data_IF_735535603217
#
_entry.id   IF_735535603217
#
_cell.length_a   1.000
_cell.length_b   1.000
_cell.length_c   1.000
_cell.angle_alpha   90.00
_cell.angle_beta   90.00
_cell.angle_gamma   90.00
#
_symmetry.space_group_name_H-M   'P 1'
#
loop_
_entity.id
_entity.type
_entity.pdbx_description
1 polymer ?
#
# COMPACT_ATOMS: atom_id res chain seq x y z
N UNK A 1 66.33 24.06 47.52
CA UNK A 1 66.80 22.71 48.43
C UNK A 1 65.71 21.87 48.83
N UNK A 2 65.64 20.50 48.76
CA UNK A 2 64.72 19.97 47.63
C UNK A 2 63.94 19.00 48.39
N UNK A 3 63.17 18.22 47.38
CA UNK A 3 62.32 17.19 47.76
C UNK A 3 60.77 16.62 48.79
N UNK A 4 59.97 15.85 49.13
CA UNK A 4 59.56 15.22 48.09
C UNK A 4 58.25 14.68 48.58
N UNK A 5 57.44 13.99 47.97
CA UNK A 5 56.37 12.99 48.73
C UNK A 5 55.07 13.26 48.14
N UNK A 6 54.67 13.36 47.49
CA UNK A 6 52.82 12.45 47.34
C UNK A 6 53.06 11.26 47.83
N UNK A 7 51.97 11.06 48.00
CA UNK A 7 50.63 10.26 47.58
C UNK A 7 49.43 10.28 48.98
N UNK A 8 48.49 10.12 48.53
CA UNK A 8 47.69 9.63 47.53
C UNK A 8 45.94 10.32 47.17
N UNK A 9 45.45 10.10 45.75
CA UNK A 9 44.23 10.28 45.45
C UNK A 9 42.83 10.17 46.72
N UNK A 10 42.00 11.01 46.30
CA UNK A 10 40.61 10.77 45.88
C UNK A 10 40.06 11.62 44.64
N UNK A 11 38.97 11.31 44.11
CA UNK A 11 38.19 12.42 43.24
C UNK A 11 37.09 12.53 44.23
N UNK A 12 36.90 13.90 43.63
CA UNK A 12 35.39 14.42 43.70
C UNK A 12 35.30 15.08 42.52
N UNK A 13 34.15 14.57 41.39
CA UNK A 13 34.33 14.94 40.37
C UNK A 13 32.80 16.13 40.50
N UNK A 14 33.09 17.26 39.92
CA UNK A 14 31.99 18.15 39.48
C UNK A 14 32.08 19.16 38.54
N UNK A 15 31.22 18.55 37.10
CA UNK A 15 30.13 19.27 36.18
C UNK A 15 30.73 20.40 35.71
N UNK A 16 32.04 20.45 35.02
CA UNK A 16 31.60 21.65 34.13
C UNK A 16 31.18 20.98 32.82
N UNK A 17 29.47 22.36 32.51
CA UNK A 17 29.34 21.66 31.52
C UNK A 17 29.18 22.86 30.20
N UNK A 18 30.33 22.56 29.56
CA UNK A 18 30.66 22.52 28.37
C UNK A 18 29.30 21.91 27.01
N UNK A 19 29.00 23.35 26.90
CA UNK A 19 27.89 23.09 26.10
C UNK A 19 28.25 22.75 24.82
N UNK A 20 28.87 21.46 24.34
CA UNK A 20 28.82 21.04 22.86
C UNK A 20 27.67 21.13 21.81
N UNK A 21 27.55 22.30 21.38
CA UNK A 21 26.83 22.40 19.92
C UNK A 21 27.28 20.79 19.29
N UNK A 22 26.37 20.22 19.72
CA UNK A 22 26.28 18.32 18.60
C UNK A 22 26.07 19.89 17.29
N UNK A 23 26.86 20.08 16.21
CA UNK A 23 26.85 20.15 15.02
C UNK A 23 26.32 18.56 14.15
N UNK A 24 24.58 18.69 14.91
CA UNK A 24 24.06 17.52 13.85
C UNK A 24 25.03 17.73 12.48
N UNK A 25 25.15 16.34 11.65
CA UNK A 25 25.73 16.33 10.26
C UNK A 25 24.66 16.83 10.13
N UNK A 26 25.03 17.31 9.04
CA UNK A 26 23.73 17.80 7.57
C UNK A 26 23.29 16.44 7.08
N UNK A 27 22.46 16.52 7.46
CA UNK A 27 21.55 15.11 6.54
C UNK A 27 21.89 15.38 4.97
N UNK A 28 22.32 14.31 4.64
CA UNK A 28 23.15 14.31 2.87
C UNK A 28 22.25 15.15 1.87
N UNK A 29 22.82 15.73 1.74
CA UNK A 29 22.27 16.96 0.65
C UNK A 29 21.70 15.93 -0.20
N UNK A 30 20.35 15.76 -0.54
CA UNK A 30 19.32 15.26 -1.74
C UNK A 30 20.66 15.42 -3.01
N UNK A 31 20.42 14.96 -3.46
CA UNK A 31 21.28 14.93 -4.88
C UNK A 31 20.76 16.19 -5.97
N UNK A 32 19.40 16.85 -5.70
CA UNK A 32 18.47 17.54 -6.41
C UNK A 32 18.99 18.96 -5.51
N UNK A 33 19.23 19.09 -4.43
CA UNK A 33 19.78 20.47 -3.75
C UNK A 33 21.25 20.71 -4.47
N UNK A 34 22.24 19.77 -4.77
CA UNK A 34 23.62 20.06 -5.30
C UNK A 34 22.97 20.90 -7.01
N UNK A 35 21.81 20.21 -7.50
CA UNK A 35 21.93 20.10 -8.82
C UNK A 35 20.04 20.10 -8.90
N UNK A 36 19.49 21.13 -9.24
CA UNK A 36 18.07 21.03 -9.33
C UNK A 36 18.05 20.40 -10.85
N UNK A 37 18.67 20.70 -12.06
CA UNK A 37 18.58 20.55 -13.19
C UNK A 37 18.55 19.02 -13.29
N UNK A 38 18.71 18.14 -12.64
CA UNK A 38 18.97 16.77 -13.20
C UNK A 38 17.49 16.06 -12.74
N UNK A 39 16.90 16.59 -12.70
CA UNK A 39 15.04 16.59 -12.80
C UNK A 39 15.01 17.15 -14.07
N UNK A 40 15.31 17.33 -14.85
CA UNK A 40 14.56 17.75 -16.36
C UNK A 40 14.85 15.80 -16.91
N UNK A 41 14.19 15.88 -17.80
CA UNK A 41 13.73 14.58 -18.56
C UNK A 41 12.32 14.32 -18.58
N UNK A 42 12.64 12.45 -18.89
CA UNK A 42 11.57 11.87 -19.18
C UNK A 42 11.30 11.21 -17.91
N UNK A 43 10.58 10.92 -17.67
CA UNK A 43 10.35 9.76 -16.64
C UNK A 43 8.79 8.69 -16.30
N UNK A 44 9.20 7.54 -16.57
CA UNK A 44 8.62 6.63 -16.60
C UNK A 44 7.69 6.18 -14.80
N UNK A 45 6.61 6.25 -14.42
CA UNK A 45 5.96 5.67 -13.29
C UNK A 45 6.06 4.24 -13.45
N UNK A 46 6.54 3.51 -12.75
CA UNK A 46 6.01 2.13 -12.77
C UNK A 46 4.87 2.02 -12.39
N UNK A 47 3.46 0.92 -12.86
CA UNK A 47 2.44 1.25 -12.88
C UNK A 47 2.18 0.47 -11.39
N UNK A 48 0.67 1.31 -10.99
CA UNK A 48 0.00 0.87 -9.70
C UNK A 48 -0.33 -0.47 -10.05
N UNK A 49 -0.84 -1.14 -9.20
CA UNK A 49 -1.76 -2.50 -9.14
C UNK A 49 -2.61 -2.25 -9.38
N UNK A 50 -3.96 -0.88 -9.51
CA UNK A 50 -4.68 -0.72 -10.13
C UNK A 50 -4.46 -0.46 -11.86
N UNK A 51 -3.78 -0.28 -12.42
CA UNK A 51 -3.39 -0.22 -13.44
C UNK A 51 -2.66 1.15 -14.09
N UNK A 52 -2.83 1.85 -13.10
CA UNK A 52 -2.64 3.23 -12.88
C UNK A 52 -1.18 3.67 -12.93
N UNK A 53 -0.50 4.03 -14.69
CA UNK A 53 0.56 4.71 -14.51
C UNK A 53 0.49 5.89 -15.60
N UNK A 54 2.03 6.97 -15.37
CA UNK A 54 1.94 8.02 -16.19
C UNK A 54 3.20 8.15 -16.70
N UNK A 55 3.52 9.36 -17.09
CA UNK A 55 4.99 9.64 -17.60
C UNK A 55 4.82 11.08 -17.49
N UNK A 56 6.33 11.51 -16.69
CA UNK A 56 6.00 13.00 -16.26
C UNK A 56 7.30 13.74 -17.14
N UNK A 57 7.59 14.64 -18.08
CA UNK A 57 8.61 15.16 -18.37
C UNK A 57 8.48 16.34 -17.64
N UNK A 58 9.65 16.58 -17.37
CA UNK A 58 10.01 17.58 -16.85
C UNK A 58 10.85 18.48 -17.36
N UNK A 59 10.38 19.63 -17.52
CA UNK A 59 11.19 20.65 -19.08
C UNK A 59 11.95 21.60 -17.94
N UNK A 60 12.90 22.53 -18.90
CA UNK A 60 13.74 23.22 -18.28
C UNK A 60 13.24 24.86 -18.07
N UNK A 61 11.95 24.50 -18.97
CA UNK A 61 11.48 26.41 -18.38
C UNK A 61 10.28 25.87 -17.44
N UNK A 62 10.64 25.18 -16.04
CA UNK A 62 9.68 24.76 -15.31
C UNK A 62 8.64 24.41 -15.42
N UNK A 63 8.03 23.47 -16.65
CA UNK A 63 6.86 22.81 -17.08
C UNK A 63 6.97 21.12 -16.74
N UNK A 64 5.92 20.89 -16.12
CA UNK A 64 5.82 19.18 -15.99
C UNK A 64 4.69 19.47 -16.68
N UNK A 65 4.29 18.09 -17.69
CA UNK A 65 3.94 17.37 -18.71
C UNK A 65 3.17 15.73 -18.13
N UNK A 66 2.21 15.87 -17.90
CA UNK A 66 1.91 14.80 -17.35
C UNK A 66 1.16 13.70 -18.32
N UNK A 67 1.65 12.99 -18.63
CA UNK A 67 1.15 11.64 -20.21
C UNK A 67 0.85 10.73 -18.90
N UNK A 68 -1.07 10.48 -19.06
CA UNK A 68 -1.79 9.49 -18.20
C UNK A 68 -1.83 8.21 -19.37
N UNK A 69 -1.10 7.10 -18.68
CA UNK A 69 -1.35 6.10 -18.93
C UNK A 69 -2.68 5.05 -18.21
N UNK A 70 -3.11 4.06 -18.16
CA UNK A 70 -3.86 2.91 -18.26
C UNK A 70 -3.57 1.32 -18.69
N UNK A 71 -3.17 0.87 -17.83
CA UNK A 71 -2.32 -0.63 -18.38
C UNK A 71 -4.04 -1.42 -17.76
N UNK A 72 -4.81 -1.37 -18.05
CA UNK A 72 -5.75 -2.22 -18.04
C UNK A 72 -6.86 -1.84 -18.96
N UNK A 73 -6.88 -0.45 -19.91
CA UNK A 73 -7.10 0.01 -21.05
C UNK A 73 -6.31 0.67 -22.08
N UNK A 74 -5.74 0.16 -22.64
CA UNK A 74 -4.08 0.64 -23.40
C UNK A 74 -4.50 1.34 -24.72
N UNK A 75 -5.81 1.39 -24.74
CA UNK A 75 -6.39 2.20 -26.14
C UNK A 75 -7.30 3.54 -25.45
N UNK A 76 -7.51 4.16 -24.44
CA UNK A 76 -7.83 5.07 -24.00
C UNK A 76 -6.98 6.09 -23.81
N UNK A 77 -7.06 6.79 -24.48
CA UNK A 77 -6.33 8.11 -24.41
C UNK A 77 -6.79 8.79 -23.96
N UNK A 78 -5.61 9.93 -22.44
CA UNK A 78 -6.60 11.22 -22.07
C UNK A 78 -5.22 11.87 -22.43
N UNK A 79 -5.30 12.96 -21.96
CA UNK A 79 -5.64 14.41 -21.99
C UNK A 79 -3.98 14.49 -21.14
N UNK A 80 -3.10 15.18 -21.90
CA UNK A 80 -1.63 15.31 -21.68
C UNK A 80 -2.24 16.44 -20.39
N UNK A 81 -1.86 16.56 -19.33
CA UNK A 81 -2.08 17.46 -18.03
C UNK A 81 -0.74 18.48 -18.15
N UNK A 82 -0.68 19.84 -18.00
CA UNK A 82 0.76 20.84 -17.99
C UNK A 82 0.46 21.56 -16.79
N UNK A 83 1.37 21.14 -15.80
CA UNK A 83 1.34 22.25 -14.57
C UNK A 83 2.91 22.63 -14.91
N UNK A 84 2.67 24.10 -13.54
CA UNK A 84 4.52 24.51 -13.40
C UNK A 84 4.90 23.48 -12.49
N UNK A 85 6.05 23.90 -12.34
CA UNK A 85 6.50 22.83 -11.56
C UNK A 85 8.10 23.58 -10.68
N UNK A 86 8.20 23.21 -9.49
CA UNK A 86 9.72 24.03 -8.57
C UNK A 86 10.02 23.19 -7.82
N UNK A 87 11.51 22.62 -7.84
CA UNK A 87 12.46 21.87 -7.10
C UNK A 87 12.18 22.92 -5.48
N UNK A 88 12.53 22.85 -4.61
CA UNK A 88 12.47 22.97 -3.08
C UNK A 88 14.33 23.52 -3.10
N UNK A 89 14.48 24.74 -2.16
CA UNK A 89 16.06 24.82 -2.07
C UNK A 89 16.91 23.47 -1.81
N UNK A 90 16.07 23.04 -1.03
CA UNK A 90 16.67 21.68 -0.25
C UNK A 90 16.71 20.29 -0.66
N UNK A 91 16.27 20.04 -2.42
CA UNK A 91 16.18 19.16 -2.71
C UNK A 91 15.18 18.41 -2.52
N UNK A 92 14.40 18.31 -1.14
CA UNK A 92 13.43 17.36 -0.81
C UNK A 92 11.87 17.37 -1.22
N UNK A 93 11.39 18.67 -1.94
CA UNK A 93 9.99 18.63 -2.07
C UNK A 93 10.23 19.02 -3.96
N UNK A 94 9.15 18.90 -5.00
CA UNK A 94 8.82 19.10 -5.78
C UNK A 94 7.21 19.64 -5.52
N UNK A 95 7.40 21.19 -5.78
CA UNK A 95 5.99 21.63 -5.73
C UNK A 95 5.44 21.66 -7.34
N UNK A 96 3.96 21.31 -7.15
CA UNK A 96 3.08 21.43 -8.68
C UNK A 96 2.32 22.26 -8.61
N UNK A 97 1.74 22.88 -9.80
CA UNK A 97 0.76 23.80 -9.71
C UNK A 97 0.29 23.78 -10.78
N UNK A 98 -0.94 23.90 -11.34
CA UNK A 98 -1.89 23.41 -12.38
C UNK A 98 -2.88 24.65 -12.09
N UNK A 99 -3.53 24.88 -13.56
CA UNK A 99 -5.41 25.74 -13.21
C UNK A 99 -5.92 25.36 -11.90
N UNK A 100 -6.35 23.81 -11.62
CA UNK A 100 -7.15 23.79 -10.84
C UNK A 100 -6.95 23.16 -9.24
N UNK A 101 -5.21 22.90 -8.87
CA UNK A 101 -5.16 22.49 -7.86
C UNK A 101 -3.24 22.28 -7.86
N UNK A 102 -2.73 22.60 -6.33
CA UNK A 102 -1.60 23.03 -6.28
C UNK A 102 -1.00 21.62 -5.17
N UNK A 103 -0.24 20.97 -5.39
CA UNK A 103 0.70 20.24 -4.40
C UNK A 103 1.70 19.69 -3.89
N UNK A 104 2.63 19.38 -3.05
CA UNK A 104 3.96 19.00 -2.64
C UNK A 104 4.15 17.08 -3.38
N UNK A 105 5.23 17.34 -3.94
CA UNK A 105 5.75 15.94 -3.52
C UNK A 105 6.87 15.67 -3.20
N UNK A 106 7.09 14.74 -2.38
CA UNK A 106 8.37 14.64 -1.35
C UNK A 106 9.15 13.66 -2.04
N UNK A 107 10.48 14.03 -1.95
CA UNK A 107 11.59 13.51 -2.85
C UNK A 107 12.20 12.61 -1.72
N UNK A 108 11.47 10.85 -1.91
CA UNK A 108 12.14 9.82 -0.78
C UNK A 108 13.61 9.40 -1.46
N UNK A 109 13.87 9.07 -2.56
CA UNK A 109 15.12 8.76 -3.05
C UNK A 109 15.40 9.42 -4.62
N UNK A 110 16.27 9.75 -4.81
CA UNK A 110 16.99 10.19 -6.57
C UNK A 110 18.38 9.88 -7.13
N UNK A 111 18.16 9.38 -8.17
CA UNK A 111 19.31 8.79 -8.35
C UNK A 111 19.19 9.37 -10.11
N UNK A 112 20.35 9.08 -10.72
CA UNK A 112 20.15 9.84 -12.33
C UNK A 112 19.63 8.94 -13.44
N UNK A 113 18.84 7.65 -12.72
CA UNK A 113 18.22 6.69 -13.08
C UNK A 113 16.68 6.28 -12.90
N UNK A 114 16.84 6.92 -11.55
CA UNK A 114 15.39 6.45 -11.00
C UNK A 114 15.21 7.11 -9.94
N UNK A 115 14.01 7.84 -9.80
CA UNK A 115 13.57 8.49 -8.81
C UNK A 115 12.17 7.96 -7.77
N UNK A 116 12.36 8.12 -6.39
CA UNK A 116 11.08 7.95 -6.06
C UNK A 116 10.45 9.34 -5.13
N UNK A 117 9.27 9.27 -5.00
CA UNK A 117 8.48 9.95 -4.82
C UNK A 117 7.20 10.04 -3.87
N UNK A 118 7.09 10.74 -2.78
CA UNK A 118 5.72 10.35 -1.52
C UNK A 118 5.31 11.54 -2.21
N UNK A 119 3.68 11.35 -1.78
CA UNK A 119 2.59 12.32 -1.90
C UNK A 119 1.74 11.62 -0.18
N UNK A 120 1.39 12.67 0.23
CA UNK A 120 0.19 12.24 1.68
C UNK A 120 -1.58 13.22 0.66
N UNK A 121 -1.98 12.30 0.89
CA UNK A 121 -3.09 12.31 0.58
C UNK A 121 -4.28 11.96 2.21
N UNK A 122 -4.90 13.14 2.21
CA UNK A 122 -5.62 12.74 4.06
C UNK A 122 -4.72 11.76 4.91
N UNK A 123 -5.13 10.66 5.69
CA UNK A 123 -4.34 9.91 6.10
C UNK A 123 -2.96 9.02 5.78
N UNK A 124 -3.10 8.78 4.23
CA UNK A 124 -2.71 7.61 3.22
C UNK A 124 -1.46 8.44 2.58
N UNK A 125 -0.43 7.90 3.15
CA UNK A 125 0.71 8.12 2.52
C UNK A 125 1.02 7.26 1.54
N UNK A 126 1.06 7.53 -0.13
CA UNK A 126 1.57 6.99 -1.64
C UNK A 126 2.70 7.24 -2.21
N UNK A 127 3.23 6.14 -2.69
CA UNK A 127 4.41 6.39 -2.78
C UNK A 127 4.61 6.08 -4.65
N UNK A 128 5.51 6.54 -5.16
CA UNK A 128 5.33 6.58 -7.06
C UNK A 128 6.92 6.38 -6.93
N UNK A 129 7.63 4.80 -7.65
CA UNK A 129 8.80 4.64 -8.26
C UNK A 129 8.45 5.52 -9.81
N UNK A 130 9.70 5.88 -10.20
CA UNK A 130 10.14 6.43 -11.56
C UNK A 130 11.40 5.66 -12.07
N UNK A 131 11.40 6.04 -13.15
CA UNK A 131 12.31 5.60 -14.13
C UNK A 131 12.76 6.42 -15.47
N UNK A 132 14.03 7.05 -15.84
CA UNK A 132 14.51 7.83 -15.89
C UNK A 132 14.19 7.46 -18.05
N UNK A 133 13.40 8.14 -18.76
CA UNK A 133 13.71 7.36 -20.22
C UNK A 133 13.53 8.38 -21.04
N UNK A 134 13.81 7.93 -22.65
CA UNK A 134 14.37 8.77 -23.38
C UNK A 134 13.26 8.95 -24.15
N UNK A 135 11.82 8.22 -24.19
CA UNK A 135 10.29 8.95 -24.61
C UNK A 135 9.75 8.38 -24.12
N UNK A 136 8.71 9.67 -24.49
CA UNK A 136 7.09 9.07 -23.83
C UNK A 136 6.25 7.93 -24.09
N UNK A 137 6.75 6.40 -23.32
CA UNK A 137 5.65 5.59 -23.34
C UNK A 137 5.75 4.49 -21.86
N UNK A 138 4.79 4.03 -21.81
CA UNK A 138 4.52 3.52 -20.15
C UNK A 138 4.98 2.14 -20.09
N UNK A 139 5.34 1.87 -18.91
CA UNK A 139 6.42 0.88 -18.70
C UNK A 139 5.00 -0.36 -18.43
N UNK A 140 3.83 0.04 -18.95
CA UNK A 140 3.01 -1.19 -18.49
C UNK A 140 3.16 -2.54 -19.46
N UNK A 141 4.01 -2.66 -19.91
CA UNK A 141 4.83 -4.25 -20.43
C UNK A 141 5.10 -5.16 -19.03
N UNK A 142 6.06 -3.91 -17.97
CA UNK A 142 6.01 -4.61 -16.69
C UNK A 142 4.58 -5.25 -16.06
N UNK A 143 3.45 -4.51 -16.11
CA UNK A 143 2.38 -4.81 -15.28
C UNK A 143 1.78 -6.17 -15.79
N UNK A 144 2.38 -6.71 -17.03
CA UNK A 144 1.72 -7.75 -18.18
C UNK A 144 2.39 -8.54 -17.37
N UNK A 145 2.96 -9.16 -16.20
CA UNK A 145 3.11 -10.52 -15.34
C UNK A 145 2.30 -11.62 -15.92
N UNK A 146 2.69 -12.55 -15.60
CA UNK A 146 1.45 -14.10 -15.72
C UNK A 146 0.40 -13.98 -15.01
N UNK A 147 1.01 -13.48 -13.39
CA UNK A 147 -0.43 -13.03 -12.47
C UNK A 147 -1.35 -12.35 -13.03
N UNK A 148 -1.29 -11.11 -14.01
CA UNK A 148 -2.09 -10.11 -14.18
C UNK A 148 -2.48 -10.94 -15.47
N UNK A 149 -2.01 -11.56 -16.38
CA UNK A 149 -2.39 -12.69 -17.63
C UNK A 149 -3.44 -13.87 -16.73
N UNK A 150 -2.89 -14.45 -15.28
CA UNK A 150 -3.86 -15.21 -15.22
C UNK A 150 -5.22 -14.66 -14.60
N UNK A 151 -4.92 -13.75 -14.12
CA UNK A 151 -6.73 -13.05 -13.82
C UNK A 151 -7.59 -12.71 -15.10
N UNK A 152 -6.94 -12.48 -16.04
CA UNK A 152 -7.72 -12.37 -17.35
C UNK A 152 -8.61 -13.98 -18.02
N UNK A 153 -8.15 -15.18 -17.22
CA UNK A 153 -8.71 -16.14 -17.63
C UNK A 153 -9.76 -16.68 -16.36
N UNK A 154 -10.80 -17.86 -16.81
CA UNK A 154 -11.35 -18.36 -16.15
C UNK A 154 -11.10 -18.99 -14.90
N UNK A 155 -11.38 -18.91 -13.22
CA UNK A 155 -11.04 -19.99 -12.33
C UNK A 155 -10.81 -21.44 -12.54
N UNK A 156 -9.58 -21.11 -12.12
CA UNK A 156 -8.93 -22.71 -11.92
C UNK A 156 -8.66 -23.35 -10.68
N UNK A 157 -9.07 -24.79 -10.78
CA UNK A 157 -8.44 -25.32 -9.14
C UNK A 157 -6.97 -25.43 -8.42
N UNK A 158 -5.80 -24.69 -9.38
CA UNK A 158 -4.32 -24.56 -8.96
C UNK A 158 -4.36 -23.15 -8.70
N UNK A 159 -5.51 -22.07 -9.11
CA UNK A 159 -5.51 -20.66 -8.91
C UNK A 159 -5.42 -20.54 -7.18
N UNK A 160 -6.11 -21.10 -6.58
CA UNK A 160 -6.57 -21.22 -5.25
C UNK A 160 -6.96 -22.67 -4.50
N UNK A 161 -6.59 -23.08 -3.62
CA UNK A 161 -6.72 -24.52 -2.77
C UNK A 161 -7.49 -24.09 -1.83
N UNK A 162 -9.46 -24.66 -1.74
CA UNK A 162 -9.73 -24.00 -0.82
C UNK A 162 -9.33 -24.73 0.49
N UNK A 163 -9.16 -24.20 1.85
CA UNK A 163 -9.47 -24.88 3.29
C UNK A 163 -10.17 -23.76 4.19
N UNK A 164 -11.44 -23.72 3.97
CA UNK A 164 -11.99 -22.95 5.08
C UNK A 164 -12.42 -23.39 6.52
N UNK A 165 -12.20 -24.54 7.05
CA UNK A 165 -12.45 -24.82 7.95
C UNK A 165 -11.45 -24.20 8.84
N UNK A 166 -12.54 -23.96 9.89
CA UNK A 166 -11.83 -22.73 11.22
C UNK A 166 -10.99 -24.30 12.03
N UNK A 167 -9.77 -23.63 12.09
CA UNK A 167 -10.11 -24.73 13.67
C UNK A 167 -10.32 -24.42 15.02
N UNK A 168 -10.44 -25.26 15.77
CA UNK A 168 -11.04 -25.31 17.11
C UNK A 168 -10.79 -24.08 17.99
N UNK A 169 -10.85 -23.25 18.48
CA UNK A 169 -11.06 -22.41 19.52
C UNK A 169 -12.08 -22.27 20.49
N UNK A 170 -11.59 -21.75 21.64
CA UNK A 170 -12.08 -21.51 22.98
C UNK A 170 -13.58 -20.10 22.57
N UNK A 171 -13.49 -18.85 21.99
CA UNK A 171 -13.89 -18.23 21.56
C UNK A 171 -14.83 -17.99 20.20
N UNK A 172 -14.57 -19.49 19.70
CA UNK A 172 -15.54 -19.87 18.77
C UNK A 172 -16.87 -19.20 18.41
N UNK A 173 -17.80 -19.47 19.38
CA UNK A 173 -19.11 -18.99 19.86
C UNK A 173 -19.64 -17.55 19.29
N UNK A 174 -18.45 -16.89 19.32
CA UNK A 174 -18.56 -14.97 19.34
C UNK A 174 -18.63 -14.78 17.69
N UNK A 175 -17.86 -15.94 17.01
CA UNK A 175 -17.71 -16.01 15.85
C UNK A 175 -18.81 -16.31 14.63
N UNK A 176 -19.73 -17.49 15.16
CA UNK A 176 -20.70 -17.93 14.50
C UNK A 176 -21.79 -17.23 14.02
N UNK A 177 -22.31 -16.85 12.72
CA UNK A 177 -23.37 -16.31 12.81
C UNK A 177 -22.78 -15.70 11.00
N UNK A 178 -24.18 -14.62 10.42
CA UNK A 178 -23.79 -13.77 9.13
C UNK A 178 -23.59 -12.78 9.83
N UNK A 179 -23.05 -12.11 9.19
CA UNK A 179 -22.55 -10.43 8.96
C UNK A 179 -22.41 -9.95 8.37
N UNK A 180 -23.01 -8.68 8.54
CA UNK A 180 -23.51 -7.43 7.07
C UNK A 180 -23.00 -6.37 8.02
N UNK A 181 -23.20 -5.13 7.18
CA UNK A 181 -22.86 -3.70 6.74
C UNK A 181 -23.88 -3.15 6.04
N UNK A 182 -24.40 -2.11 5.62
CA UNK A 182 -25.52 -1.43 5.18
C UNK A 182 -25.33 -2.24 3.00
N UNK A 183 -23.94 -2.53 2.81
CA UNK A 183 -23.70 -3.00 1.79
C UNK A 183 -24.25 -4.99 1.61
N UNK A 184 -25.02 -5.04 2.55
CA UNK A 184 -25.14 -6.75 2.78
C UNK A 184 -24.53 -7.25 3.57
N UNK A 185 -24.53 -8.79 3.40
CA UNK A 185 -23.71 -9.98 3.85
C UNK A 185 -22.22 -9.62 3.42
N UNK A 186 -21.21 -9.84 4.25
CA UNK A 186 -19.53 -9.99 4.06
C UNK A 186 -19.40 -11.01 4.15
N UNK A 187 -19.68 -11.94 5.19
CA UNK A 187 -19.36 -13.00 5.33
C UNK A 187 -20.04 -13.94 6.56
N UNK A 188 -20.15 -15.30 6.60
CA UNK A 188 -21.11 -16.04 7.21
C UNK A 188 -20.18 -16.90 8.26
N UNK A 189 -19.94 -17.55 9.47
CA UNK A 189 -19.48 -18.31 9.91
C UNK A 189 -20.79 -19.31 10.05
N UNK A 190 -19.98 -20.34 9.37
CA UNK A 190 -21.19 -21.54 9.95
C UNK A 190 -20.67 -22.72 10.73
N UNK A 191 -21.35 -23.30 11.50
CA UNK A 191 -21.42 -24.09 12.37
C UNK A 191 -21.57 -25.47 11.50
N UNK A 192 -21.09 -27.17 11.00
CA UNK A 192 -20.93 -27.47 10.59
C UNK A 192 -21.54 -29.10 11.41
N UNK A 193 -21.96 -30.03 10.77
CA UNK A 193 -22.82 -31.23 11.37
C UNK A 193 -22.44 -31.54 12.99
N UNK A 194 -20.79 -31.67 12.51
CA UNK A 194 -19.94 -32.48 13.53
C UNK A 194 -19.54 -31.24 14.60
N UNK A 195 -19.89 -30.53 14.69
CA UNK A 195 -19.66 -29.07 15.46
C UNK A 195 -18.53 -28.29 15.35
N UNK A 196 -17.85 -28.74 13.95
CA UNK A 196 -16.98 -27.61 13.36
C UNK A 196 -17.54 -26.37 12.68
N UNK A 197 -16.43 -25.46 12.49
CA UNK A 197 -16.77 -24.44 11.97
C UNK A 197 -16.39 -23.96 10.48
N UNK A 198 -16.99 -23.35 9.70
CA UNK A 198 -16.31 -22.79 8.43
C UNK A 198 -16.56 -21.45 8.05
N UNK A 199 -15.69 -20.87 7.19
CA UNK A 199 -16.24 -19.52 6.44
C UNK A 199 -16.85 -20.17 5.41
N UNK A 200 -17.54 -19.12 4.95
CA UNK A 200 -19.13 -18.88 4.01
C UNK A 200 -19.21 -17.88 3.25
N UNK A 201 -19.58 -17.85 2.57
CA UNK A 201 -20.44 -16.69 1.45
C UNK A 201 -21.11 -17.06 0.32
N UNK A 202 -22.36 -16.79 0.18
CA UNK A 202 -23.23 -17.27 -0.99
C UNK A 202 -23.18 -16.75 -2.16
N UNK A 203 -22.92 -17.42 -2.94
CA UNK A 203 -22.65 -16.83 -4.34
C UNK A 203 -23.79 -16.07 -4.88
N UNK A 204 -22.81 -14.62 -5.53
CA UNK A 204 -24.24 -14.05 -6.09
C UNK A 204 -23.81 -14.38 -7.80
N UNK A 205 -24.55 -13.54 -8.31
CA UNK A 205 -24.91 -14.00 -10.26
C UNK A 205 -23.30 -13.52 -10.38
N UNK A 206 -22.26 -12.54 -10.00
CA UNK A 206 -21.38 -11.83 -10.70
C UNK A 206 -20.03 -12.98 -9.97
N UNK A 207 -20.15 -13.91 -8.15
CA UNK A 207 -19.11 -13.64 -7.55
C UNK A 207 -19.18 -15.32 -6.98
N UNK A 208 -18.43 -15.92 -6.73
CA UNK A 208 -18.32 -17.09 -6.24
C UNK A 208 -17.28 -16.83 -5.35
N UNK A 209 -17.28 -17.38 -4.14
CA UNK A 209 -16.12 -16.95 -2.73
C UNK A 209 -15.73 -18.18 -2.29
N UNK A 210 -13.80 -18.35 -2.05
CA UNK A 210 -13.40 -19.34 -1.66
C UNK A 210 -12.47 -18.34 -0.27
N UNK A 211 -12.26 -19.61 0.74
CA UNK A 211 -11.59 -18.69 2.08
C UNK A 211 -10.29 -20.24 1.90
N UNK A 212 -8.94 -19.78 2.49
CA UNK A 212 -7.76 -20.67 2.77
C UNK A 212 -6.70 -20.14 3.91
N UNK A 213 -5.97 -20.60 4.52
CA UNK A 213 -5.28 -20.40 5.36
C UNK A 213 -5.81 -19.30 6.36
N UNK A 214 -6.44 -20.40 6.78
CA UNK A 214 -7.37 -20.35 8.08
C UNK A 214 -6.86 -20.63 9.63
N UNK A 215 -6.70 -19.58 10.03
CA UNK A 215 -5.94 -19.66 11.72
C UNK A 215 -6.10 -18.69 12.79
N UNK A 216 -5.78 -18.98 13.99
CA UNK A 216 -5.99 -18.39 15.28
C UNK A 216 -4.60 -17.34 15.44
N UNK A 217 -4.64 -16.08 15.41
CA UNK A 217 -3.40 -15.06 16.13
C UNK A 217 -4.10 -14.62 17.37
N UNK A 218 -3.93 -15.50 18.83
CA UNK A 218 -4.26 -14.81 19.68
C UNK A 218 -5.50 -14.93 19.53
N UNK A 219 -6.85 -14.19 19.91
CA UNK A 219 -8.02 -14.12 19.89
C UNK A 219 -8.83 -13.45 18.37
N UNK A 220 -7.80 -13.76 17.87
CA UNK A 220 -8.13 -12.79 16.42
C UNK A 220 -8.60 -14.48 14.75
N UNK A 221 -9.29 -14.52 14.04
CA UNK A 221 -9.10 -15.04 12.86
C UNK A 221 -8.52 -14.34 11.86
N UNK A 222 -7.47 -15.15 11.76
CA UNK A 222 -6.99 -14.76 10.08
C UNK A 222 -7.46 -15.84 9.46
N UNK A 223 -7.49 -15.11 8.06
CA UNK A 223 -7.43 -16.27 6.76
C UNK A 223 -7.33 -14.49 5.15
N UNK A 224 -7.03 -15.96 4.09
CA UNK A 224 -7.63 -15.17 2.92
C UNK A 224 -8.90 -15.34 2.60
N UNK A 225 -9.35 -14.49 1.79
CA UNK A 225 -10.30 -14.65 0.85
C UNK A 225 -10.42 -14.70 -0.45
N UNK A 226 -10.68 -15.24 -1.43
CA UNK A 226 -10.65 -15.29 -2.37
C UNK A 226 -11.85 -14.79 -3.62
N UNK A 227 -12.26 -14.17 -4.42
CA UNK A 227 -13.33 -13.88 -5.13
C UNK A 227 -12.96 -13.97 -6.42
N UNK A 228 -14.24 -14.75 -7.19
CA UNK A 228 -13.49 -15.34 -9.15
C UNK A 228 -15.49 -14.78 -9.45
N UNK A 229 -15.20 -14.96 -11.06
CA UNK A 229 -16.34 -15.00 -11.37
C UNK A 229 -16.11 -15.94 -12.56
N UNK A 230 -17.03 -16.67 -13.20
CA UNK A 230 -17.36 -17.48 -14.40
C UNK A 230 -17.76 -16.40 -15.69
N UNK A 231 -18.12 -14.94 -15.15
CA UNK A 231 -18.61 -14.13 -16.76
C UNK A 231 -17.17 -13.74 -16.87
N UNK A 232 -17.02 -14.29 -18.82
CA UNK A 232 -16.17 -13.92 -19.17
C UNK A 232 -16.09 -12.53 -19.31
N UNK A 233 -17.05 -11.54 -19.17
CA UNK A 233 -17.36 -9.82 -19.29
C UNK A 233 -16.36 -9.45 -18.37
N UNK A 234 -16.17 -10.15 -17.06
CA UNK A 234 -15.96 -9.61 -15.58
C UNK A 234 -14.67 -9.91 -15.23
N UNK A 235 -14.18 -10.91 -16.24
CA UNK A 235 -12.42 -11.30 -15.68
C UNK A 235 -11.69 -10.23 -15.65
N UNK A 236 -11.72 -9.10 -16.34
CA UNK A 236 -10.58 -7.65 -16.74
C UNK A 236 -11.12 -7.26 -15.35
N UNK A 237 -12.43 -7.65 -14.41
CA UNK A 237 -12.68 -7.22 -13.14
C UNK A 237 -11.47 -7.07 -12.06
N UNK A 238 -11.49 -5.64 -10.76
CA UNK A 238 -10.54 -5.53 -10.22
C UNK A 238 -10.75 -6.75 -8.99
N UNK A 239 -12.16 -7.26 -9.05
CA UNK A 239 -12.23 -8.20 -8.21
C UNK A 239 -12.14 -9.76 -8.58
N UNK A 240 -12.08 -9.62 -9.72
CA UNK A 240 -11.85 -11.24 -10.56
C UNK A 240 -10.82 -11.72 -9.67
N UNK A 241 -10.47 -13.30 -9.44
CA UNK A 241 -9.10 -13.96 -9.06
C UNK A 241 -8.12 -12.81 -8.48
N UNK A 242 -8.76 -11.95 -7.26
CA UNK A 242 -8.29 -11.36 -5.69
C UNK A 242 -8.56 -12.25 -4.67
N UNK A 243 -6.82 -12.66 -4.14
CA UNK A 243 -6.87 -12.76 -3.07
C UNK A 243 -6.52 -11.66 -1.69
N UNK A 244 -7.12 -11.63 -0.85
CA UNK A 244 -7.00 -10.48 0.23
C UNK A 244 -6.66 -11.23 1.39
N UNK A 245 -6.04 -11.32 2.20
CA UNK A 245 -5.95 -11.48 3.95
C UNK A 245 -6.81 -10.90 4.46
N UNK A 246 -7.43 -11.13 5.14
CA UNK A 246 -8.60 -10.74 6.36
C UNK A 246 -8.60 -10.91 7.60
N UNK A 247 -8.90 -10.44 8.25
CA UNK A 247 -8.81 -10.15 10.01
C UNK A 247 -10.14 -10.01 10.18
N UNK A 248 -10.62 -11.16 11.87
CA UNK A 248 -11.79 -10.78 11.86
C UNK A 248 -11.80 -10.74 13.96
N UNK A 249 -12.33 -9.66 14.47
CA UNK A 249 -11.93 -9.52 15.57
C UNK A 249 -13.76 -8.94 16.20
N UNK A 250 -14.63 -10.14 17.29
CA UNK A 250 -15.46 -9.90 17.80
C UNK A 250 -15.37 -8.91 18.95
N UNK A 251 -15.98 -7.86 18.91
CA UNK A 251 -16.05 -6.62 19.58
C UNK A 251 -17.11 -7.12 20.84
N UNK A 252 -16.82 -6.00 22.18
CA UNK A 252 -17.71 -6.00 23.37
C UNK A 252 -19.22 -5.80 23.05
N UNK A 253 -19.32 -5.58 22.16
CA UNK A 253 -20.84 -4.62 21.82
C UNK A 253 -21.26 -5.67 20.84
N UNK A 254 -20.96 -7.08 20.62
CA UNK A 254 -21.42 -7.92 19.93
C UNK A 254 -21.28 -7.83 18.28
N UNK A 255 -20.68 -6.55 17.59
CA UNK A 255 -20.49 -6.48 16.24
C UNK A 255 -19.10 -7.14 15.97
N UNK A 256 -18.79 -7.32 14.99
CA UNK A 256 -17.78 -7.69 14.60
C UNK A 256 -16.41 -6.62 13.60
N UNK A 257 -15.40 -6.77 14.09
CA UNK A 257 -14.06 -6.29 13.50
C UNK A 257 -13.84 -6.92 11.78
N UNK A 258 -14.14 -6.48 10.69
CA UNK A 258 -13.53 -6.88 9.97
C UNK A 258 -12.46 -6.30 9.07
N UNK A 259 -11.00 -6.76 9.08
CA UNK A 259 -10.34 -6.13 8.72
C UNK A 259 -9.49 -6.43 7.06
N UNK A 260 -8.85 -5.44 6.41
CA UNK A 260 -8.14 -5.96 5.14
C UNK A 260 -6.76 -5.63 5.52
N UNK A 261 -6.02 -6.26 4.89
CA UNK A 261 -4.33 -6.15 4.71
C UNK A 261 -4.11 -5.48 3.32
N UNK A 262 -4.41 -4.48 3.20
CA UNK A 262 -3.39 -3.57 1.80
C UNK A 262 -1.98 -3.50 1.43
N UNK A 263 -1.56 -4.17 0.97
CA UNK A 263 0.35 -3.82 1.31
C UNK A 263 0.66 -4.33 2.57
N UNK A 264 0.95 -3.09 3.69
CA UNK A 264 1.38 -3.14 5.03
C UNK A 264 0.05 -3.00 5.85
N UNK A 265 -0.97 -2.06 5.36
CA UNK A 265 -1.63 -1.12 5.78
C UNK A 265 -3.30 -2.18 6.10
N UNK A 266 -3.44 -2.27 7.28
CA UNK A 266 -4.90 -2.89 7.96
C UNK A 266 -5.90 -1.53 7.80
N UNK A 267 -7.29 -1.61 7.38
CA UNK A 267 -8.47 -0.71 6.93
C UNK A 267 -9.07 -1.64 7.53
N UNK A 268 -9.87 -1.04 8.83
CA UNK A 268 -10.99 -1.92 9.72
C UNK A 268 -11.81 -1.15 9.64
N UNK A 269 -13.10 -2.15 9.27
CA UNK A 269 -14.68 -1.86 8.94
C UNK A 269 -15.38 -2.65 10.37
N UNK A 270 -16.38 -2.26 10.84
CA UNK A 270 -17.54 -3.04 11.42
C UNK A 270 -18.47 -3.67 10.86
N UNK A 271 -18.98 -4.47 11.01
CA UNK A 271 -20.55 -5.68 10.31
C UNK A 271 -21.16 -6.08 11.68
N UNK A 272 -22.20 -5.93 11.97
CA UNK A 272 -23.17 -6.59 12.44
C UNK A 272 -23.83 -7.63 12.13
N UNK A 273 -24.50 -8.31 12.85
CA UNK A 273 -25.03 -9.39 12.67
C UNK A 273 -26.26 -9.44 11.92
N UNK A 274 -26.38 -9.90 11.07
CA UNK A 274 -27.48 -9.77 10.12
C UNK A 274 -28.87 -10.23 11.10
N UNK A 275 -30.20 -9.90 11.05
CA UNK A 275 -31.16 -10.38 11.17
C UNK A 275 -31.47 -11.37 10.36
N UNK A 276 -31.83 -12.41 10.95
CA UNK A 276 -32.69 -13.59 9.80
C UNK A 276 -33.87 -13.18 9.19
#
# INVERSE_FOLDING_TARGET
MPNRFLPFALAALVLGGCAHKEAGEPAPSSPLAEDQSRIVGIWAMLPLRNGIANVAEYRADGKVLLHPFNCSKLDERREIETSDYRVADDGGSIHVRSPFDEFDLRVLDFKPQAMRLGMRIASAELTFDYLKVDRVASLCGMYNTDAERGRLTPYRSGDFLPAPAIPPHVGLERYIGRWANDDGVQLEVLRDADGGARLYMADSDNWRHLYNDVRWVGDELHFRSYAYTEKPALFSHPYHKTSTATILRPLADGTMQMSFLIGKRRHDFQVRRAQD
#
